data_IF_106815502539
#
_entry.id   IF_106815502539
#
_cell.length_a   1.000
_cell.length_b   1.000
_cell.length_c   1.000
_cell.angle_alpha   90.00
_cell.angle_beta   90.00
_cell.angle_gamma   90.00
#
_symmetry.space_group_name_H-M   'P 1'
#
loop_
_entity.id
_entity.type
_entity.pdbx_description
1 polymer ?
#
# COMPACT_ATOMS: atom_id res chain seq x y z
N UNK A 1 12.34 14.97 1.43
CA UNK A 1 11.05 14.27 1.44
C UNK A 1 11.22 13.03 0.77
N UNK A 2 10.59 11.61 0.78
CA UNK A 2 10.38 10.34 0.44
C UNK A 2 9.58 11.04 -1.06
N UNK A 3 9.56 10.90 -2.19
CA UNK A 3 8.11 10.62 -2.97
C UNK A 3 8.00 9.45 -3.50
N UNK A 4 7.00 8.94 -3.49
CA UNK A 4 6.91 7.63 -4.63
C UNK A 4 5.94 8.45 -5.21
N UNK A 5 6.06 7.07 -6.77
CA UNK A 5 5.23 7.81 -8.03
C UNK A 5 4.27 6.96 -8.30
N UNK A 6 4.77 5.56 -7.71
CA UNK A 6 3.28 4.84 -7.49
C UNK A 6 2.44 4.33 -5.77
N UNK A 7 1.82 5.08 -6.05
CA UNK A 7 0.67 4.71 -4.37
C UNK A 7 0.36 3.41 -4.24
N UNK A 8 0.05 2.45 -4.92
CA UNK A 8 0.09 0.98 -4.57
C UNK A 8 1.58 0.70 -4.20
N UNK A 9 2.30 1.11 -4.74
CA UNK A 9 3.96 0.23 -3.94
C UNK A 9 4.11 1.38 -2.69
N UNK A 10 3.66 2.87 -2.38
CA UNK A 10 4.03 3.20 -1.01
C UNK A 10 2.59 2.64 -0.15
N UNK A 11 1.57 2.27 -0.64
CA UNK A 11 0.60 1.42 0.36
C UNK A 11 1.06 0.11 0.84
N UNK A 12 1.81 -0.61 -0.26
CA UNK A 12 2.25 -1.90 0.06
C UNK A 12 3.35 -2.19 1.45
N UNK A 13 4.21 -1.04 0.79
CA UNK A 13 5.40 -0.28 2.07
C UNK A 13 4.86 -0.06 3.59
N UNK A 14 3.89 0.87 3.12
CA UNK A 14 3.16 0.75 4.16
C UNK A 14 2.38 -0.84 5.31
N UNK A 15 1.76 -1.19 4.66
CA UNK A 15 0.99 -2.23 4.94
C UNK A 15 2.28 -3.10 5.99
N UNK A 16 3.41 -3.11 5.22
CA UNK A 16 4.97 -3.84 5.50
C UNK A 16 5.01 -3.05 7.03
N UNK A 17 5.52 -2.13 6.85
CA UNK A 17 5.86 -1.05 8.22
C UNK A 17 4.76 -0.78 8.94
N UNK A 18 3.65 -0.83 9.10
CA UNK A 18 2.96 -0.06 10.06
C UNK A 18 1.72 -1.13 10.65
N UNK A 19 1.32 -2.03 9.53
CA UNK A 19 0.81 -3.44 10.10
C UNK A 19 1.81 -5.01 10.23
N UNK A 20 2.43 -4.78 9.40
CA UNK A 20 3.32 -6.08 9.44
C UNK A 20 4.04 -6.32 10.66
N UNK A 21 5.03 -5.21 10.65
CA UNK A 21 6.02 -4.71 11.66
C UNK A 21 6.18 -3.89 12.41
N UNK A 22 5.01 -3.20 12.77
CA UNK A 22 4.50 -2.10 13.77
C UNK A 22 5.40 -1.24 13.88
N UNK A 23 6.18 -0.47 13.27
CA UNK A 23 7.30 0.25 12.80
C UNK A 23 6.89 1.64 12.61
N UNK A 24 6.30 2.06 11.65
CA UNK A 24 5.48 3.44 11.21
C UNK A 24 4.19 3.45 12.10
N UNK A 25 4.47 5.11 12.75
CA UNK A 25 3.48 5.06 13.51
C UNK A 25 2.70 6.54 13.81
N UNK A 26 1.68 6.68 14.32
CA UNK A 26 0.50 6.02 14.70
C UNK A 26 0.27 5.13 13.62
N UNK A 27 -0.41 4.20 13.58
CA UNK A 27 -1.17 3.11 13.09
C UNK A 27 -2.68 3.83 12.84
N UNK A 28 -2.81 4.27 11.51
CA UNK A 28 -3.99 4.84 10.92
C UNK A 28 -5.44 3.90 11.27
N UNK A 29 -6.07 4.16 11.28
CA UNK A 29 -7.44 3.24 11.30
C UNK A 29 -8.43 4.79 10.71
N UNK A 30 -9.40 3.72 9.56
CA UNK A 30 -10.37 4.65 9.76
C UNK A 30 -11.41 5.01 10.05
N UNK A 31 -12.20 4.22 10.77
CA UNK A 31 -12.78 4.37 12.32
C UNK A 31 -12.49 5.33 13.00
N UNK A 32 -11.43 5.49 13.58
CA UNK A 32 -10.86 6.51 14.02
C UNK A 32 -10.79 7.89 13.44
N UNK A 33 -10.22 7.80 12.20
CA UNK A 33 -10.23 8.36 11.69
C UNK A 33 -11.65 9.20 10.86
N UNK A 34 -12.76 8.87 10.39
CA UNK A 34 -13.65 8.90 10.37
C UNK A 34 -14.60 9.75 11.35
N UNK A 35 -14.40 9.23 12.77
CA UNK A 35 -14.86 10.06 13.87
C UNK A 35 -14.44 11.47 14.22
N UNK A 36 -13.00 11.34 13.70
CA UNK A 36 -12.19 12.20 14.11
C UNK A 36 -12.02 13.78 13.09
N UNK A 37 -12.77 13.45 11.71
CA UNK A 37 -12.88 14.06 10.35
C UNK A 37 -13.96 15.36 10.56
N UNK A 38 -13.50 16.54 10.50
CA UNK A 38 -14.66 17.31 10.76
C UNK A 38 -14.79 18.42 9.47
N UNK A 39 -14.49 18.39 8.56
CA UNK A 39 -14.68 18.83 6.86
C UNK A 39 -16.18 18.56 6.81
N UNK A 40 -16.09 17.14 6.64
CA UNK A 40 -17.73 16.65 6.48
C UNK A 40 -18.05 15.13 6.97
N UNK A 41 -18.89 14.77 7.34
CA UNK A 41 -19.05 13.07 7.78
C UNK A 41 -18.88 12.25 6.38
N UNK A 42 -17.61 11.19 6.56
CA UNK A 42 -17.88 10.09 6.02
C UNK A 42 -18.70 9.41 6.77
N UNK A 43 -19.50 8.32 5.89
CA UNK A 43 -20.33 7.40 6.16
C UNK A 43 -19.86 6.02 5.30
N UNK A 44 -19.14 5.57 6.04
CA UNK A 44 -18.45 4.35 5.71
C UNK A 44 -19.20 2.82 5.20
N UNK A 45 -20.35 3.17 5.60
CA UNK A 45 -21.44 1.97 5.09
C UNK A 45 -22.09 2.66 3.76
N UNK A 46 -21.99 3.80 3.51
CA UNK A 46 -22.58 4.14 2.21
C UNK A 46 -21.13 4.59 1.16
N UNK A 47 -20.24 4.52 1.45
CA UNK A 47 -18.89 5.07 0.76
C UNK A 47 -18.00 3.66 0.77
N UNK A 48 -17.72 2.85 1.39
CA UNK A 48 -16.76 1.82 2.00
C UNK A 48 -16.76 0.66 0.91
N UNK A 49 -17.48 0.77 -0.27
CA UNK A 49 -17.31 0.16 -1.45
C UNK A 49 -16.41 0.71 -2.13
N UNK A 50 -15.75 2.10 -2.35
CA UNK A 50 -14.68 2.99 -3.11
C UNK A 50 -13.68 3.09 -2.48
N UNK A 51 -12.81 3.63 -2.38
CA UNK A 51 -11.84 4.58 -2.13
C UNK A 51 -12.35 5.68 -1.32
N UNK A 52 -12.35 5.95 0.23
CA UNK A 52 -12.40 6.95 0.40
C UNK A 52 -11.33 7.86 0.38
N UNK A 53 -11.36 8.68 -0.53
CA UNK A 53 -10.09 9.76 -1.05
C UNK A 53 -9.66 9.94 0.16
N UNK A 54 -9.98 10.77 1.43
CA UNK A 54 -9.91 11.40 2.57
C UNK A 54 -8.57 10.38 3.34
N UNK A 55 -9.12 9.41 3.00
CA UNK A 55 -7.85 8.00 3.76
C UNK A 55 -6.66 8.14 2.56
N UNK A 56 -7.11 8.14 1.51
CA UNK A 56 -5.89 7.82 0.45
C UNK A 56 -5.06 8.97 0.48
N UNK A 57 -5.52 10.43 0.56
CA UNK A 57 -4.52 12.04 0.68
C UNK A 57 -4.05 11.80 2.16
N UNK A 58 -4.51 11.13 3.17
CA UNK A 58 -3.68 10.67 4.59
C UNK A 58 -2.29 9.91 3.73
N UNK A 59 -2.67 8.79 2.99
CA UNK A 59 -1.36 7.67 3.05
C UNK A 59 -0.93 8.60 1.80
N UNK A 60 -1.22 9.47 0.77
CA UNK A 60 -0.12 10.63 0.42
C UNK A 60 1.00 10.81 0.84
N UNK A 61 0.34 11.84 1.69
CA UNK A 61 1.03 13.04 2.76
C UNK A 61 1.69 12.13 3.86
N UNK A 62 1.47 10.90 4.09
CA UNK A 62 2.48 10.46 5.09
C UNK A 62 3.78 10.11 4.97
N UNK A 63 4.71 10.78 5.68
CA UNK A 63 5.98 10.45 5.55
C UNK A 63 7.04 8.83 5.98
N UNK A 64 7.48 8.44 5.45
CA UNK A 64 8.50 7.45 5.75
C UNK A 64 9.11 7.72 6.01
N UNK A 65 9.92 7.79 7.52
CA UNK A 65 11.45 7.75 7.40
C UNK A 65 11.94 6.81 6.97
N UNK A 66 13.19 7.16 6.08
CA UNK A 66 14.20 6.80 5.44
C UNK A 66 14.97 5.34 5.88
N UNK A 67 14.80 5.26 7.57
CA UNK A 67 15.76 4.16 7.79
C UNK A 67 14.64 3.44 8.21
N UNK A 68 13.28 3.36 8.23
CA UNK A 68 12.32 2.14 8.11
C UNK A 68 12.24 1.70 6.75
N UNK A 69 12.46 2.59 5.39
CA UNK A 69 12.43 1.85 4.37
C UNK A 69 13.57 0.75 4.06
N UNK A 70 14.74 0.88 4.43
CA UNK A 70 15.59 -0.08 4.83
C UNK A 70 15.52 -1.38 5.64
N UNK A 71 14.00 -1.27 6.32
CA UNK A 71 13.30 -2.53 7.07
C UNK A 71 12.63 -3.34 6.19
N UNK A 72 12.36 -3.19 5.02
CA UNK A 72 11.61 -3.58 4.03
C UNK A 72 12.46 -4.58 3.02
N UNK A 73 12.32 -5.99 3.70
CA UNK A 73 12.74 -7.17 2.78
C UNK A 73 12.01 -7.40 2.18
N UNK A 74 10.51 -7.42 2.66
CA UNK A 74 9.62 -8.59 2.10
C UNK A 74 8.23 -7.59 1.50
N UNK A 75 7.65 -7.85 0.36
CA UNK A 75 6.29 -7.46 0.39
C UNK A 75 5.37 -8.28 -0.40
N UNK A 76 4.10 -8.51 0.10
CA UNK A 76 3.09 -9.47 0.39
C UNK A 76 1.71 -8.32 -0.53
N UNK A 77 1.15 -8.59 -1.74
CA UNK A 77 0.05 -7.88 -1.71
C UNK A 77 -1.00 -8.99 -1.56
N UNK A 78 -2.10 -8.69 -0.69
CA UNK A 78 -2.85 -9.96 -0.48
C UNK A 78 -4.35 -8.60 -0.46
N UNK A 79 -5.28 -9.53 -0.79
CA UNK A 79 -6.69 -9.00 -0.72
C UNK A 79 -7.11 -8.20 0.64
N UNK A 80 -6.67 -9.27 1.56
CA UNK A 80 -7.12 -8.81 3.43
C UNK A 80 -6.04 -8.08 4.05
N UNK A 81 -5.28 -7.18 3.05
CA UNK A 81 -4.68 -6.30 3.97
C UNK A 81 -4.93 -5.32 4.66
N UNK A 82 -4.56 -4.78 5.60
CA UNK A 82 -5.59 -4.01 6.11
C UNK A 82 -5.36 -2.72 5.53
N UNK A 83 -4.39 -2.13 5.11
CA UNK A 83 -3.98 -0.92 4.09
C UNK A 83 -5.10 -0.77 3.20
N UNK A 84 -5.65 -1.57 2.83
CA UNK A 84 -6.54 -1.60 1.45
C UNK A 84 -8.15 -1.18 2.60
N UNK A 85 -7.97 -2.26 2.89
CA UNK A 85 -9.14 -2.17 3.86
C UNK A 85 -9.37 -0.71 5.01
N UNK A 86 -8.50 0.06 4.97
CA UNK A 86 -8.28 1.43 5.65
C UNK A 86 -8.86 2.53 4.58
N UNK A 87 -8.74 1.90 2.96
CA UNK A 87 -9.06 2.81 1.88
C UNK A 87 -10.60 2.36 1.62
N UNK A 88 -10.72 1.07 1.67
CA UNK A 88 -12.18 0.75 0.95
C UNK A 88 -12.37 -0.54 1.46
N UNK A 89 -12.99 0.22 2.89
CA UNK A 89 -13.85 -1.45 3.88
C UNK A 89 -14.43 -2.31 3.45
N UNK A 90 -14.86 -2.14 2.33
CA UNK A 90 -15.69 -3.11 1.17
C UNK A 90 -15.34 -3.92 0.09
N UNK A 91 -13.77 -3.56 -0.32
CA UNK A 91 -13.43 -4.07 -1.07
C UNK A 91 -13.17 -6.03 -1.26
N UNK A 92 -13.60 -6.31 -2.59
CA UNK A 92 -14.09 -8.07 -2.58
C UNK A 92 -13.06 -7.99 -3.39
N UNK A 93 -11.84 -7.13 -3.67
CA UNK A 93 -10.86 -8.11 -4.61
C UNK A 93 -10.56 -8.51 -5.69
N UNK A 94 -11.41 -8.52 -6.19
CA UNK A 94 -12.19 -8.33 -7.89
C UNK A 94 -11.75 -7.58 -8.94
N UNK A 95 -10.86 -6.48 -8.59
CA UNK A 95 -10.14 -5.45 -9.58
C UNK A 95 -8.82 -5.58 -9.28
N UNK A 96 -8.32 -4.34 -10.29
CA UNK A 96 -6.56 -4.20 -10.22
C UNK A 96 -6.59 -3.08 -9.59
N UNK A 97 -7.37 -2.31 -8.58
CA UNK A 97 -7.23 -1.15 -7.99
C UNK A 97 -6.16 -1.02 -7.37
N UNK A 98 -5.57 -1.86 -6.62
CA UNK A 98 -4.05 -1.98 -5.70
C UNK A 98 -3.05 -2.04 -6.09
N UNK A 99 -2.90 -2.77 -7.61
CA UNK A 99 -2.10 -3.72 -8.60
C UNK A 99 -0.59 -2.04 -8.32
N UNK A 100 0.73 -3.06 -8.08
CA UNK A 100 1.30 -2.29 -8.00
C UNK A 100 1.58 -2.02 -9.87
N UNK A 101 2.34 -0.76 -10.42
CA UNK A 101 1.96 -0.51 -12.16
C UNK A 101 3.27 0.16 -12.68
N UNK A 102 4.10 0.06 -11.43
CA UNK A 102 5.93 0.64 -11.99
C UNK A 102 6.38 0.38 -10.33
N UNK A 103 7.81 0.40 -11.43
CA UNK A 103 8.83 -0.07 -10.63
C UNK A 103 9.79 1.30 -10.02
N UNK A 104 9.62 2.28 -10.67
CA UNK A 104 10.47 3.41 -10.05
C UNK A 104 10.46 3.75 -9.22
N UNK A 105 9.75 3.19 -8.19
CA UNK A 105 10.05 3.30 -6.49
C UNK A 105 10.58 2.46 -5.96
N UNK A 106 11.61 1.49 -6.51
CA UNK A 106 12.08 0.30 -6.05
C UNK A 106 13.58 0.69 -5.55
N UNK A 107 14.36 1.58 -5.75
CA UNK A 107 15.58 2.31 -5.00
C UNK A 107 15.02 3.06 -3.45
N UNK A 108 13.81 3.09 -3.57
CA UNK A 108 13.69 3.15 -1.84
C UNK A 108 13.76 2.55 -1.01
N UNK A 109 13.69 1.12 -1.80
CA UNK A 109 13.61 -0.25 -0.59
C UNK A 109 14.41 -1.36 -0.94
N UNK A 110 15.88 -0.41 -1.12
CA UNK A 110 17.36 -1.27 -1.22
C UNK A 110 17.33 -2.56 -1.01
N UNK A 111 16.18 -3.12 0.52
CA UNK A 111 16.80 -3.87 0.71
C UNK A 111 15.58 -5.08 0.83
N UNK A 112 14.95 -4.70 -0.11
CA UNK A 112 13.74 -5.59 -0.75
C UNK A 112 14.46 -6.69 -1.64
N UNK A 113 14.51 -8.35 -1.01
CA UNK A 113 14.70 -9.16 -1.45
C UNK A 113 13.75 -10.13 -2.32
N UNK A 114 12.24 -10.18 -1.71
CA UNK A 114 11.04 -10.91 -2.15
C UNK A 114 10.04 -9.92 -2.42
N UNK A 115 8.90 -10.31 -3.49
CA UNK A 115 7.67 -9.68 -3.55
C UNK A 115 6.65 -10.21 -3.93
N UNK A 116 5.44 -10.59 -3.69
CA UNK A 116 4.66 -11.09 -3.71
C UNK A 116 3.26 -10.19 -4.22
N UNK A 117 3.12 -9.86 -5.64
CA UNK A 117 2.35 -8.94 -6.50
C UNK A 117 0.41 -10.05 -6.69
N UNK A 118 -0.11 -9.05 -6.38
CA UNK A 118 -1.36 -9.71 -7.49
C UNK A 118 -1.07 -9.54 -8.38
N UNK A 119 -2.05 -10.71 -8.94
CA UNK A 119 -2.01 -11.16 -10.22
C UNK A 119 -2.34 -10.28 -11.79
N UNK A 120 -1.65 -10.20 -12.36
CA UNK A 120 -2.14 -8.88 -13.84
C UNK A 120 -1.80 -9.79 -14.88
N UNK A 121 -2.55 -9.30 -15.63
CA UNK A 121 -2.22 -9.77 -17.27
C UNK A 121 -1.09 -9.41 -17.66
N UNK A 122 -0.40 -8.45 -17.50
CA UNK A 122 0.49 -7.95 -17.85
C UNK A 122 1.76 -8.30 -17.22
N UNK A 123 2.84 -9.19 -17.14
CA UNK A 123 4.01 -9.74 -16.77
C UNK A 123 5.35 -8.71 -16.73
N UNK A 124 5.02 -7.68 -17.28
CA UNK A 124 5.83 -6.38 -17.37
C UNK A 124 6.79 -6.05 -16.20
N UNK A 125 5.77 -5.92 -15.12
CA UNK A 125 6.17 -5.56 -13.46
C UNK A 125 6.70 -6.57 -12.78
N UNK A 126 6.14 -8.01 -13.05
CA UNK A 126 6.83 -9.11 -12.30
C UNK A 126 7.71 -9.55 -12.58
N UNK A 127 8.33 -9.06 -14.40
CA UNK A 127 9.76 -9.30 -14.90
C UNK A 127 10.58 -8.37 -14.99
N UNK A 128 10.06 -6.84 -14.48
CA UNK A 128 10.87 -5.78 -13.92
C UNK A 128 11.76 -6.26 -12.88
N UNK A 129 10.90 -6.73 -11.36
CA UNK A 129 11.66 -7.33 -10.57
C UNK A 129 12.07 -8.13 -10.77
N UNK A 130 11.57 -9.41 -11.44
CA UNK A 130 13.01 -10.16 -11.33
C UNK A 130 14.38 -10.05 -12.00
N UNK A 131 14.45 -9.02 -13.64
CA UNK A 131 15.16 -8.30 -13.59
C UNK A 131 16.23 -7.66 -13.02
N UNK A 132 15.24 -6.97 -11.41
CA UNK A 132 16.64 -6.37 -10.55
C UNK A 132 17.29 -7.54 -9.65
N UNK A 133 17.05 -9.00 -9.68
CA UNK A 133 17.08 -9.97 -8.72
C UNK A 133 16.41 -10.16 -7.61
N UNK A 134 15.15 -9.43 -7.68
CA UNK A 134 14.28 -9.66 -6.79
C UNK A 134 13.47 -11.14 -7.21
N UNK A 135 12.91 -11.74 -6.35
CA UNK A 135 12.18 -13.32 -6.09
C UNK A 135 10.89 -12.00 -6.18
N UNK A 136 9.83 -12.26 -7.38
CA UNK A 136 8.77 -11.77 -7.70
C UNK A 136 7.90 -13.04 -7.96
N UNK A 137 6.69 -13.24 -7.73
CA UNK A 137 5.56 -14.12 -7.89
C UNK A 137 4.76 -13.67 -7.95
N UNK A 138 3.40 -13.74 -8.42
CA UNK A 138 1.75 -13.30 -8.30
C UNK A 138 1.03 -14.17 -7.20
N UNK A 139 0.75 -13.51 -6.30
CA UNK A 139 -0.38 -14.46 -5.35
C UNK A 139 -1.65 -15.29 -5.98
#
# INVERSE_FOLDING_TARGET
MVQFKDINFKLAVIQELMYNQELLKPRFSIEEFVNSHTKRKIDIEEEGYDIIQEALDYFKELEIPKDLLLKVEKIFQDGGDEVYMELCPFWDGEDDIFNITSLEDLHLVPNLKEIILFFGEDDSILQGFKAKGIKAEYL
#
